data_IF_185816444295
#
_entry.id   IF_185816444295
#
_cell.length_a   1.000
_cell.length_b   1.000
_cell.length_c   1.000
_cell.angle_alpha   90.00
_cell.angle_beta   90.00
_cell.angle_gamma   90.00
#
_symmetry.space_group_name_H-M   'P 1'
#
loop_
_entity.id
_entity.type
_entity.pdbx_description
1 polymer ?
#
# COMPACT_ATOMS: atom_id res chain seq x y z
N UNK A 1 24.32 32.88 37.56
CA UNK A 1 24.58 33.61 36.20
C UNK A 1 23.96 31.52 35.77
N UNK A 2 22.29 31.93 35.43
CA UNK A 2 21.86 30.74 34.81
C UNK A 2 22.26 30.87 33.16
N UNK A 3 22.44 30.18 32.84
CA UNK A 3 23.45 29.73 31.16
C UNK A 3 22.16 28.90 30.95
N UNK A 4 20.75 29.78 30.29
CA UNK A 4 20.08 28.68 29.36
C UNK A 4 20.73 27.98 27.78
N UNK A 5 20.99 26.88 27.42
CA UNK A 5 21.55 26.48 26.47
C UNK A 5 20.07 26.30 25.39
N UNK A 6 20.19 27.53 24.48
CA UNK A 6 19.30 27.52 23.14
C UNK A 6 19.40 26.55 22.66
N UNK A 7 18.60 25.23 22.34
CA UNK A 7 17.90 24.30 21.58
C UNK A 7 17.54 24.88 20.25
N UNK A 8 18.78 24.84 19.60
CA UNK A 8 17.95 25.26 18.09
C UNK A 8 17.01 24.19 17.43
N UNK A 9 16.06 24.48 17.15
CA UNK A 9 14.54 24.25 16.70
C UNK A 9 15.11 24.14 15.55
N UNK A 10 15.68 22.57 15.27
CA UNK A 10 15.86 22.12 13.33
C UNK A 10 14.32 22.41 12.65
N UNK A 11 14.10 23.35 11.56
CA UNK A 11 13.42 23.72 11.10
C UNK A 11 12.69 22.51 10.53
N UNK A 12 10.97 22.51 10.40
CA UNK A 12 10.06 21.77 9.94
C UNK A 12 9.68 21.85 8.77
N UNK A 13 10.80 21.37 7.76
CA UNK A 13 10.57 21.84 6.80
C UNK A 13 10.19 20.52 5.63
N UNK A 14 9.76 20.79 5.01
CA UNK A 14 9.32 19.48 3.74
C UNK A 14 10.22 18.98 3.47
N UNK A 15 9.97 17.47 3.07
CA UNK A 15 10.48 16.46 2.36
C UNK A 15 12.11 17.23 1.50
N UNK A 16 12.84 16.65 1.90
CA UNK A 16 13.86 16.50 0.91
C UNK A 16 14.02 16.39 -0.35
N UNK A 17 14.64 16.89 -1.63
CA UNK A 17 14.33 16.31 -3.25
C UNK A 17 14.88 14.90 -2.64
N UNK A 18 14.25 13.90 -2.73
CA UNK A 18 14.68 12.68 -3.48
C UNK A 18 14.11 11.41 -2.21
N UNK A 19 13.29 11.90 -1.30
CA UNK A 19 13.01 10.80 -0.24
C UNK A 19 10.93 9.98 -0.99
N UNK A 20 11.57 8.83 -1.59
CA UNK A 20 10.35 7.98 -2.01
C UNK A 20 9.57 7.53 -1.23
N UNK A 21 8.43 8.49 -1.06
CA UNK A 21 6.92 7.59 -0.11
C UNK A 21 5.93 6.79 -1.10
N UNK A 22 5.81 5.99 -0.20
CA UNK A 22 4.58 5.02 -1.12
C UNK A 22 3.64 4.16 -0.65
N UNK A 23 2.41 3.77 -1.01
CA UNK A 23 1.75 3.20 -0.32
C UNK A 23 2.02 1.71 -0.98
N UNK A 24 2.18 1.04 0.24
CA UNK A 24 1.57 -0.33 -0.22
C UNK A 24 0.69 -1.44 -0.19
N UNK A 25 -0.34 -2.03 -0.68
CA UNK A 25 -1.53 -2.50 -1.17
C UNK A 25 -0.68 -4.19 -0.53
N UNK A 26 -1.65 -4.34 0.61
CA UNK A 26 -1.15 -6.19 0.70
C UNK A 26 -2.48 -6.80 0.73
N UNK A 27 -2.76 -7.94 -0.09
CA UNK A 27 -4.20 -9.35 0.25
C UNK A 27 -3.86 -9.38 1.81
N UNK A 28 -5.31 -9.54 2.58
CA UNK A 28 -5.43 -9.80 3.82
C UNK A 28 -5.17 -11.47 3.23
N UNK A 29 -5.31 -12.40 2.32
CA UNK A 29 -5.09 -14.07 2.23
C UNK A 29 -3.20 -14.33 2.63
N UNK A 30 -2.85 -13.48 2.56
CA UNK A 30 -1.48 -13.85 1.88
C UNK A 30 -0.84 -14.19 3.16
N UNK A 31 -1.72 -13.18 4.38
CA UNK A 31 -1.69 -13.31 5.52
C UNK A 31 -1.78 -14.28 7.08
N UNK A 32 -2.79 -14.87 5.53
CA UNK A 32 -3.62 -16.90 6.48
C UNK A 32 -2.05 -17.85 6.13
N UNK A 33 -1.31 -17.92 5.14
CA UNK A 33 -0.28 -18.28 4.74
C UNK A 33 -1.16 -20.13 4.13
N UNK A 34 -2.30 -19.51 3.62
CA UNK A 34 -3.20 -20.93 3.22
C UNK A 34 -4.25 -21.14 3.70
N UNK A 35 -4.41 -20.65 5.18
CA UNK A 35 -5.48 -21.16 6.16
C UNK A 35 -5.69 -19.65 6.78
N UNK A 36 -7.26 -19.83 7.36
CA UNK A 36 -7.79 -19.03 8.01
C UNK A 36 -6.92 -18.74 9.71
N UNK A 37 -6.68 -17.06 9.80
CA UNK A 37 -5.44 -16.37 10.78
C UNK A 37 -4.42 -15.60 10.39
N UNK A 38 -3.69 -15.74 11.21
CA UNK A 38 -2.51 -15.32 10.59
C UNK A 38 -1.18 -16.10 11.30
N UNK A 39 -0.46 -16.03 9.98
CA UNK A 39 1.02 -16.90 9.76
C UNK A 39 2.02 -16.25 10.10
N UNK A 40 2.50 -16.48 11.13
CA UNK A 40 3.83 -15.93 11.58
C UNK A 40 4.80 -15.35 11.05
N UNK A 41 5.35 -16.65 10.31
CA UNK A 41 6.56 -16.44 9.68
C UNK A 41 6.20 -15.67 8.35
N UNK A 42 5.09 -15.93 7.68
CA UNK A 42 4.47 -14.61 6.49
C UNK A 42 4.36 -13.50 6.77
N UNK A 43 3.96 -12.84 8.23
CA UNK A 43 4.27 -11.42 8.17
C UNK A 43 5.93 -11.18 8.82
N UNK A 44 6.31 -11.91 9.41
CA UNK A 44 7.55 -11.36 9.77
C UNK A 44 8.45 -11.59 8.77
N UNK A 45 8.32 -12.14 7.64
CA UNK A 45 9.18 -12.04 6.35
C UNK A 45 8.43 -11.13 5.49
N UNK A 46 7.39 -10.38 5.44
CA UNK A 46 6.88 -9.03 4.55
C UNK A 46 7.85 -7.78 5.90
N UNK A 47 7.55 -8.05 7.33
CA UNK A 47 7.93 -7.12 8.10
C UNK A 47 9.25 -6.72 8.22
N UNK A 48 10.14 -7.74 7.93
CA UNK A 48 11.32 -7.91 7.17
C UNK A 48 12.23 -6.92 6.03
N UNK A 49 11.39 -7.17 5.15
CA UNK A 49 11.25 -6.37 3.67
C UNK A 49 10.78 -4.98 3.89
N UNK A 50 10.12 -4.60 4.56
CA UNK A 50 9.55 -3.32 5.00
C UNK A 50 10.38 -2.49 5.82
N UNK A 51 11.05 -3.45 6.90
CA UNK A 51 12.20 -2.31 7.73
C UNK A 51 13.34 -1.94 6.83
N UNK A 52 13.64 -3.26 5.84
CA UNK A 52 14.97 -3.00 4.96
C UNK A 52 14.69 -1.54 4.24
N UNK A 53 13.82 -1.77 3.67
CA UNK A 53 13.25 -0.17 2.68
C UNK A 53 13.41 0.83 3.36
N UNK A 54 12.50 0.73 4.74
CA UNK A 54 12.89 1.94 5.64
C UNK A 54 14.04 2.18 6.23
N UNK A 55 14.19 1.56 6.81
CA UNK A 55 16.28 2.00 6.83
C UNK A 55 17.34 2.49 5.66
N UNK A 56 16.36 2.32 4.35
CA UNK A 56 17.34 2.98 3.12
C UNK A 56 16.25 4.40 3.08
N UNK A 57 15.35 4.67 4.14
CA UNK A 57 15.06 5.92 3.78
C UNK A 57 13.73 6.28 2.96
N UNK A 58 12.91 5.06 2.30
CA UNK A 58 11.61 4.67 1.86
C UNK A 58 10.08 5.01 3.00
N UNK A 59 9.46 6.16 2.80
CA UNK A 59 8.29 6.58 3.36
C UNK A 59 7.03 5.51 3.29
N UNK A 60 7.05 4.41 3.88
CA UNK A 60 6.42 3.34 3.66
C UNK A 60 5.13 3.37 4.55
N UNK A 61 3.57 3.71 3.71
CA UNK A 61 2.38 3.49 4.52
C UNK A 61 1.94 2.36 3.41
N UNK A 62 0.97 1.73 4.65
CA UNK A 62 0.62 0.43 4.62
C UNK A 62 -1.02 0.43 4.35
N UNK A 63 -1.29 -0.45 3.39
CA UNK A 63 -2.86 -1.29 3.58
C UNK A 63 -3.24 -2.37 3.27
N UNK A 64 -3.94 -3.38 4.16
CA UNK A 64 -3.90 -4.32 4.18
C UNK A 64 -5.23 -5.45 4.64
N UNK A 65 -5.80 -6.11 3.50
CA UNK A 65 -6.86 -6.21 3.62
C UNK A 65 -7.08 -7.41 4.38
N UNK A 66 -8.35 -7.77 4.72
CA UNK A 66 -9.19 -9.30 5.72
C UNK A 66 -9.21 -10.53 5.38
N UNK A 67 -8.98 -10.55 4.23
CA UNK A 67 -9.52 -12.27 3.45
C UNK A 67 -9.13 -13.24 3.79
N UNK A 68 -8.40 -13.06 4.97
CA UNK A 68 -7.47 -14.73 5.81
C UNK A 68 -7.82 -14.96 7.61
N UNK A 69 -9.22 -13.63 7.73
CA UNK A 69 -10.08 -13.46 8.39
C UNK A 69 -11.59 -13.89 7.89
N UNK A 70 -11.64 -13.50 6.83
CA UNK A 70 -13.31 -13.40 6.80
C UNK A 70 -13.39 -13.63 4.89
N UNK A 71 -14.15 -14.28 4.31
CA UNK A 71 -14.78 -14.05 3.17
C UNK A 71 -15.71 -13.65 2.83
N UNK A 72 -15.94 -12.34 2.79
CA UNK A 72 -17.21 -11.86 2.83
C UNK A 72 -18.57 -12.16 1.42
N UNK A 73 -18.23 -12.54 0.82
CA UNK A 73 -18.58 -12.89 -0.26
C UNK A 73 -19.46 -14.30 -0.46
N UNK A 74 -18.53 -15.07 0.20
CA UNK A 74 -18.82 -16.57 1.17
C UNK A 74 -20.04 -16.46 1.98
N UNK A 75 -19.67 -15.76 2.88
CA UNK A 75 -20.80 -15.12 3.58
C UNK A 75 -22.11 -15.01 3.28
N UNK A 76 -21.92 -13.13 2.27
CA UNK A 76 -23.34 -12.97 1.73
C UNK A 76 -23.78 -13.92 1.34
N UNK A 77 -23.08 -14.95 0.33
CA UNK A 77 -23.93 -15.79 -0.28
C UNK A 77 -24.99 -16.82 0.96
N UNK A 78 -24.03 -17.27 1.77
CA UNK A 78 -24.95 -17.28 3.10
C UNK A 78 -25.45 -16.92 3.86
N UNK A 79 -26.21 -15.86 3.39
CA UNK A 79 -27.57 -15.05 3.81
C UNK A 79 -27.25 -13.70 4.72
N UNK A 80 -25.94 -14.00 5.08
CA UNK A 80 -25.60 -12.34 5.58
C UNK A 80 -25.65 -11.38 4.63
N UNK A 81 -26.52 -10.09 5.49
CA UNK A 81 -26.33 -8.61 4.76
C UNK A 81 -24.68 -8.03 4.42
N UNK A 82 -24.65 -7.62 3.26
CA UNK A 82 -23.49 -7.01 3.01
C UNK A 82 -22.99 -6.62 3.59
N UNK A 83 -23.41 -5.20 3.79
CA UNK A 83 -22.91 -4.20 4.85
C UNK A 83 -22.48 -4.59 6.10
N UNK A 84 -23.56 -5.58 7.12
CA UNK A 84 -22.56 -6.33 7.82
C UNK A 84 -21.36 -7.43 7.61
N UNK A 85 -21.11 -8.24 6.29
CA UNK A 85 -19.98 -8.60 5.90
C UNK A 85 -18.82 -7.42 6.10
N UNK A 86 -19.57 -6.67 4.90
CA UNK A 86 -17.97 -5.34 4.93
C UNK A 86 -17.68 -5.18 6.20
N UNK A 87 -18.51 -4.49 6.87
CA UNK A 87 -17.87 -4.38 8.63
C UNK A 87 -16.87 -5.71 9.37
N UNK A 88 -17.63 -6.90 9.23
CA UNK A 88 -16.44 -7.90 9.69
C UNK A 88 -15.54 -7.68 8.74
N UNK A 89 -15.26 -7.56 7.91
CA UNK A 89 -13.88 -7.61 6.18
C UNK A 89 -13.03 -6.15 7.22
N UNK A 90 -13.56 -5.16 7.46
CA UNK A 90 -13.03 -4.09 7.79
C UNK A 90 -12.50 -4.14 9.15
N UNK A 91 -12.67 -5.12 10.26
CA UNK A 91 -12.44 -5.18 11.66
C UNK A 91 -11.15 -6.28 11.39
N UNK A 92 -11.34 -7.35 10.14
CA UNK A 92 -9.96 -8.41 9.98
C UNK A 92 -8.99 -7.40 9.45
N UNK A 93 -9.10 -6.79 8.31
CA UNK A 93 -8.13 -5.35 7.98
C UNK A 93 -7.46 -4.97 9.62
N UNK A 94 -7.74 -4.29 10.62
CA UNK A 94 -7.79 -3.60 11.59
C UNK A 94 -6.73 -5.05 12.40
N UNK A 95 -6.76 -6.52 12.81
CA UNK A 95 -6.68 -7.09 13.23
C UNK A 95 -5.38 -7.97 12.33
N UNK A 96 -5.05 -7.38 11.08
CA UNK A 96 -3.83 -7.78 10.13
C UNK A 96 -2.89 -6.78 10.82
N UNK A 97 -3.39 -5.26 10.80
CA UNK A 97 -2.67 -3.76 10.63
C UNK A 97 -1.66 -3.67 12.41
N UNK A 98 -2.55 -4.28 13.17
CA UNK A 98 -2.04 -4.68 14.68
C UNK A 98 -1.10 -6.01 14.85
N UNK A 99 -1.16 -7.37 13.98
CA UNK A 99 0.00 -8.10 13.88
C UNK A 99 0.97 -7.58 12.80
N UNK A 100 0.86 -7.05 11.93
CA UNK A 100 1.54 -6.44 10.71
C UNK A 100 2.61 -5.24 11.87
N UNK A 101 2.02 -4.45 12.71
CA UNK A 101 2.32 -3.36 13.52
C UNK A 101 3.70 -4.23 15.13
N UNK A 102 3.11 -5.45 14.96
CA UNK A 102 4.09 -5.98 15.78
C UNK A 102 4.86 -6.48 15.69
N UNK A 103 5.46 -6.80 14.61
CA UNK A 103 6.30 -7.48 13.49
C UNK A 103 7.24 -6.70 13.03
N UNK A 104 6.81 -5.61 12.36
CA UNK A 104 7.65 -4.42 12.30
C UNK A 104 8.38 -3.48 13.49
N UNK A 105 7.78 -3.51 14.92
CA UNK A 105 8.26 -2.89 15.90
C UNK A 105 9.88 -4.07 16.19
N UNK A 106 9.22 -5.11 16.16
CA UNK A 106 10.15 -6.15 16.31
C UNK A 106 11.50 -6.29 15.75
N UNK A 107 11.50 -5.26 14.08
CA UNK A 107 12.30 -5.15 13.43
C UNK A 107 13.10 -3.63 13.81
N UNK A 108 12.94 -3.02 14.89
CA UNK A 108 13.59 -2.16 15.61
C UNK A 108 12.76 -0.71 14.29
N UNK A 109 11.90 -0.89 13.67
CA UNK A 109 11.01 0.47 13.28
C UNK A 109 10.09 0.62 13.70
N UNK A 110 10.03 2.38 13.93
CA UNK A 110 8.83 2.48 14.94
C UNK A 110 7.30 2.43 13.70
N UNK A 111 6.00 2.36 14.40
CA UNK A 111 5.16 2.25 13.10
C UNK A 111 3.54 2.97 13.88
N UNK A 112 2.70 3.07 13.14
CA UNK A 112 1.39 3.68 14.02
C UNK A 112 0.51 2.68 13.09
N UNK A 113 -0.62 2.93 13.89
CA UNK A 113 -2.06 2.14 13.24
C UNK A 113 -2.97 3.38 13.23
N UNK A 114 -3.26 3.81 11.74
CA UNK A 114 -4.60 4.46 11.85
C UNK A 114 -5.62 3.87 10.99
N UNK A 115 -6.85 4.14 12.05
CA UNK A 115 -8.74 3.30 11.85
C UNK A 115 -8.90 4.74 11.29
N UNK A 116 -9.71 3.57 10.14
CA UNK A 116 -10.88 4.75 9.48
C UNK A 116 -12.11 4.71 10.44
N UNK A 117 -12.40 3.35 10.86
CA UNK A 117 -13.65 3.22 12.08
C UNK A 117 -12.67 4.05 13.98
N UNK A 118 -13.21 4.79 14.24
CA UNK A 118 -12.94 5.28 15.71
C UNK A 118 -12.73 4.07 16.55
N UNK A 119 -11.36 3.91 16.72
CA UNK A 119 -11.68 2.24 17.98
C UNK A 119 -10.68 3.17 19.05
N UNK A 120 -10.79 4.25 20.23
CA UNK A 120 -9.25 4.95 20.73
C UNK A 120 -8.44 3.77 22.10
N UNK A 121 -9.09 2.94 22.11
CA UNK A 121 -7.85 2.17 22.97
C UNK A 121 -6.78 1.33 21.98
N UNK A 122 -7.18 0.94 20.71
CA UNK A 122 -6.65 0.22 19.56
C UNK A 122 -5.97 0.64 18.39
N UNK A 123 -6.32 1.84 18.40
CA UNK A 123 -6.00 2.58 16.84
C UNK A 123 -5.99 3.62 16.84
N UNK A 124 -4.86 5.18 16.30
CA UNK A 124 -5.36 6.35 16.33
C UNK A 124 -6.56 6.48 15.11
N UNK A 125 -7.30 7.34 15.29
CA UNK A 125 -8.39 7.74 14.11
C UNK A 125 -7.45 8.27 12.89
N UNK A 126 -7.80 7.80 11.65
CA UNK A 126 -7.42 8.29 10.72
C UNK A 126 -7.12 10.00 10.36
N UNK A 127 -6.29 10.42 10.22
CA UNK A 127 -6.24 11.73 9.57
C UNK A 127 -5.00 11.82 8.98
N UNK A 128 -5.29 12.31 7.61
CA UNK A 128 -4.46 12.80 6.24
C UNK A 128 -2.62 13.46 6.77
N UNK A 129 -3.10 14.45 7.75
CA UNK A 129 -1.71 15.30 8.13
C UNK A 129 -0.88 14.56 9.02
N UNK A 130 -1.68 13.79 10.23
CA UNK A 130 -0.55 13.09 10.84
C UNK A 130 -0.42 11.89 10.07
N UNK A 131 -0.65 11.02 9.63
CA UNK A 131 -0.16 9.72 8.88
C UNK A 131 1.13 10.30 7.93
N UNK A 132 1.31 11.76 7.19
CA UNK A 132 1.95 12.51 6.69
C UNK A 132 3.30 12.88 7.59
N UNK A 133 2.99 13.42 8.68
CA UNK A 133 3.69 13.79 10.13
C UNK A 133 4.68 12.38 10.41
N UNK A 134 4.06 11.15 10.22
CA UNK A 134 4.75 9.78 10.58
C UNK A 134 5.26 9.63 9.67
N UNK A 135 4.78 9.55 8.35
CA UNK A 135 5.86 9.70 7.46
C UNK A 135 7.47 10.29 7.07
N UNK A 136 7.11 11.61 6.92
CA UNK A 136 8.44 12.00 7.70
C UNK A 136 9.29 11.95 8.79
N UNK A 137 9.44 11.06 10.09
CA UNK A 137 9.66 10.86 11.16
C UNK A 137 10.35 9.60 11.01
N UNK A 138 10.10 8.93 9.50
CA UNK A 138 10.69 7.13 9.21
C UNK A 138 9.68 6.58 9.99
N UNK A 139 8.57 6.67 10.19
CA UNK A 139 7.96 5.68 10.95
C UNK A 139 6.94 4.81 9.80
N UNK A 140 6.83 3.34 9.95
CA UNK A 140 5.51 2.77 8.90
C UNK A 140 4.03 3.45 9.41
N UNK A 141 3.65 3.70 8.32
CA UNK A 141 1.59 4.12 8.69
C UNK A 141 1.20 2.94 8.31
N UNK A 142 -0.14 2.31 9.11
CA UNK A 142 -0.67 1.20 8.42
C UNK A 142 -1.97 1.60 8.90
N UNK A 143 -2.64 1.22 7.47
CA UNK A 143 -4.28 2.33 7.44
C UNK A 143 -5.22 0.57 7.26
N UNK A 144 -5.58 0.61 8.62
CA UNK A 144 -6.71 0.02 9.04
C UNK A 144 -7.87 0.03 9.11
N UNK A 145 -9.35 -0.36 9.10
CA UNK A 145 -10.99 -0.19 8.69
C UNK A 145 -11.24 0.08 7.28
N UNK A 146 -10.11 0.16 6.16
CA UNK A 146 -10.89 0.30 4.77
C UNK A 146 -11.28 2.03 4.52
N UNK A 147 -12.22 1.90 4.39
CA UNK A 147 -12.80 3.20 4.18
C UNK A 147 -13.58 3.92 5.56
N UNK A 148 -14.03 2.70 6.12
CA UNK A 148 -14.88 2.84 7.32
C UNK A 148 -16.31 2.73 6.99
N UNK A 149 -16.47 2.63 5.57
CA UNK A 149 -17.97 2.34 4.93
C UNK A 149 -17.91 1.31 4.27
N UNK A 150 -19.10 0.80 4.28
CA UNK A 150 -19.52 -0.66 3.10
C UNK A 150 -19.14 -0.39 1.56
N UNK A 151 -19.04 -1.14 0.76
CA UNK A 151 -19.11 -0.86 -0.41
C UNK A 151 -17.54 -0.89 -1.47
N UNK A 152 -16.87 -0.48 -0.19
CA UNK A 152 -15.45 0.25 -0.31
C UNK A 152 -14.80 -1.34 -0.60
N UNK A 153 -13.58 -1.13 -1.84
CA UNK A 153 -12.46 -2.36 -1.69
C UNK A 153 -11.08 -2.29 -1.00
N UNK A 154 -10.84 -2.90 -0.80
CA UNK A 154 -9.36 -2.22 -0.31
C UNK A 154 -8.47 -1.54 -1.81
N UNK A 155 -8.36 -1.91 -2.74
CA UNK A 155 -7.90 -1.36 -3.78
C UNK A 155 -8.39 -0.05 -4.05
N UNK A 156 -9.72 0.36 -3.57
CA UNK A 156 -10.22 1.93 -3.98
C UNK A 156 -9.84 2.50 -2.70
N UNK A 157 -9.59 1.98 -1.23
CA UNK A 157 -8.93 2.69 -0.43
C UNK A 157 -7.67 2.87 -0.39
N UNK A 158 -6.62 2.07 -0.97
CA UNK A 158 -5.58 2.45 -1.72
C UNK A 158 -4.90 3.40 -2.28
N UNK A 159 -5.95 3.23 -3.49
CA UNK A 159 -5.46 4.76 -4.35
C UNK A 159 -5.84 6.10 -3.85
N UNK A 160 -6.78 5.95 -2.59
CA UNK A 160 -7.59 7.03 -2.09
C UNK A 160 -6.54 7.71 -1.40
N UNK A 161 -5.88 6.60 -0.33
CA UNK A 161 -4.75 6.53 1.03
C UNK A 161 -3.95 7.36 0.25
N UNK A 162 -3.16 6.93 -1.01
CA UNK A 162 -1.98 7.22 -1.43
C UNK A 162 -1.96 8.55 -2.05
N UNK A 163 -3.22 9.14 -2.60
CA UNK A 163 -3.33 10.46 -2.97
C UNK A 163 -3.33 11.29 -1.91
N UNK A 164 -4.10 10.98 -0.51
CA UNK A 164 -4.32 11.78 0.64
C UNK A 164 -2.84 11.95 1.56
N UNK A 165 -2.20 11.17 1.36
CA UNK A 165 -0.68 11.26 2.05
C UNK A 165 0.50 11.26 0.94
N UNK A 166 -0.15 12.16 -0.31
CA UNK A 166 1.03 12.55 -1.76
C UNK A 166 2.03 11.81 -2.00
N UNK A 167 1.33 10.40 -1.87
CA UNK A 167 2.42 8.96 -1.88
C UNK A 167 2.76 9.41 -3.92
N UNK A 168 4.38 9.10 -3.90
CA UNK A 168 4.80 8.89 -5.44
C UNK A 168 4.31 7.83 -6.25
N UNK A 169 3.70 6.72 -5.85
CA UNK A 169 3.29 5.35 -6.11
C UNK A 169 2.13 4.71 -5.19
N UNK A 170 1.74 4.09 -6.01
CA UNK A 170 0.55 3.22 -4.95
C UNK A 170 0.87 1.76 -5.78
N UNK A 171 1.52 0.94 -4.69
CA UNK A 171 2.35 -0.60 -5.19
C UNK A 171 1.39 -1.62 -4.77
N UNK A 172 0.84 -2.36 -6.04
CA UNK A 172 -0.39 -2.92 -5.96
C UNK A 172 -0.01 -4.76 -5.76
N UNK A 173 0.26 -5.35 -4.23
CA UNK A 173 0.45 -6.73 -4.63
C UNK A 173 -0.33 -7.70 -5.24
N UNK A 174 -0.37 -8.43 -5.62
CA UNK A 174 -0.95 -9.34 -6.78
C UNK A 174 -0.43 -10.67 -5.80
N UNK A 175 -0.86 -11.98 -5.44
CA UNK A 175 -1.39 -13.27 -5.49
C UNK A 175 -1.09 -13.97 -6.79
N UNK A 176 -0.26 -15.31 -7.12
CA UNK A 176 -0.26 -15.60 -8.31
C UNK A 176 0.23 -15.34 -9.91
N UNK A 177 0.36 -13.87 -9.81
CA UNK A 177 0.71 -13.10 -10.93
C UNK A 177 1.96 -12.27 -10.35
N UNK A 178 2.61 -11.78 -11.04
CA UNK A 178 3.66 -10.91 -11.05
C UNK A 178 3.88 -9.67 -11.66
N UNK A 179 2.98 -9.35 -12.33
CA UNK A 179 2.59 -8.33 -13.14
C UNK A 179 0.80 -7.94 -13.64
N UNK A 180 0.71 -6.98 -15.02
CA UNK A 180 -0.42 -6.87 -15.60
C UNK A 180 -0.43 -7.88 -16.72
N UNK A 181 -0.88 -8.81 -17.09
CA UNK A 181 -1.05 -9.71 -18.22
C UNK A 181 -1.91 -9.47 -19.12
N UNK A 182 -1.86 -9.54 -20.71
CA UNK A 182 -2.94 -9.93 -22.05
C UNK A 182 -4.03 -10.28 -21.78
N UNK A 183 -3.68 -11.57 -20.94
CA UNK A 183 -5.02 -12.31 -20.53
C UNK A 183 -4.99 -13.07 -19.12
N UNK A 184 -5.17 -14.03 -18.53
CA UNK A 184 -5.07 -14.79 -17.17
C UNK A 184 -4.09 -15.63 -17.43
N UNK A 185 -2.62 -15.77 -17.47
CA UNK A 185 -1.34 -16.21 -17.56
C UNK A 185 -1.70 -17.81 -16.49
N UNK A 186 -2.77 -17.85 -15.90
CA UNK A 186 -2.57 -19.28 -15.55
C UNK A 186 -4.18 -20.29 -16.30
N UNK A 187 -4.44 -19.93 -17.11
CA UNK A 187 -5.90 -19.97 -18.14
C UNK A 187 -5.11 -19.78 -19.42
N UNK A 188 -4.40 -19.00 -19.90
CA UNK A 188 -3.81 -18.33 -21.18
C UNK A 188 -2.17 -18.25 -21.27
N UNK A 189 -1.84 -19.83 -22.10
CA UNK A 189 -0.44 -20.03 -22.13
C UNK A 189 0.49 -18.71 -23.13
N UNK A 190 -0.60 -18.11 -24.01
CA UNK A 190 0.33 -17.05 -24.90
C UNK A 190 -0.14 -15.67 -24.36
N UNK A 191 -0.68 -15.69 -23.10
CA UNK A 191 -0.72 -14.43 -22.17
C UNK A 191 1.01 -13.84 -21.93
N UNK A 192 0.94 -12.62 -22.45
CA UNK A 192 2.51 -11.62 -22.20
C UNK A 192 2.22 -10.89 -21.31
N UNK A 193 3.12 -10.54 -20.71
CA UNK A 193 3.23 -9.74 -19.28
C UNK A 193 3.27 -7.95 -19.98
N UNK A 194 3.23 -6.99 -19.14
CA UNK A 194 3.83 -5.82 -19.48
C UNK A 194 4.65 -5.06 -18.43
N UNK A 195 5.81 -4.93 -19.51
CA UNK A 195 6.56 -4.22 -18.37
C UNK A 195 6.60 -2.73 -17.98
N UNK A 196 5.54 -1.80 -19.27
CA UNK A 196 4.55 -0.38 -18.77
C UNK A 196 3.49 -0.49 -19.72
N UNK A 197 2.43 0.11 -19.01
CA UNK A 197 1.15 0.17 -20.22
C UNK A 197 0.15 1.49 -19.49
N UNK A 198 -0.13 2.45 -20.49
CA UNK A 198 -0.74 3.22 -20.19
C UNK A 198 -2.24 3.10 -19.17
N UNK A 199 -2.94 4.13 -18.38
CA UNK A 199 -3.88 3.98 -18.26
C UNK A 199 -5.21 3.92 -19.48
N UNK A 200 -4.66 4.34 -20.31
CA UNK A 200 -5.51 4.66 -21.56
C UNK A 200 -5.42 3.30 -22.25
N UNK A 201 -4.26 2.45 -22.63
CA UNK A 201 -4.43 1.63 -23.16
C UNK A 201 -4.80 -0.04 -22.67
N UNK A 202 -4.80 0.46 -21.37
CA UNK A 202 -5.36 -0.86 -20.20
C UNK A 202 -6.90 -0.96 -20.21
N UNK A 203 -7.17 0.65 -20.24
CA UNK A 203 -8.63 0.44 -20.29
C UNK A 203 -8.89 0.35 -21.67
N UNK A 204 -8.47 0.37 -23.10
CA UNK A 204 -8.74 0.05 -24.49
C UNK A 204 -8.77 -1.57 -24.43
N UNK A 205 -7.96 -2.08 -23.66
CA UNK A 205 -7.71 -3.49 -24.19
C UNK A 205 -8.19 -4.38 -23.22
N UNK A 206 -9.37 -3.55 -22.25
CA UNK A 206 -9.83 -4.22 -20.95
C UNK A 206 -9.62 -5.24 -20.26
N UNK A 207 -8.15 -4.61 -19.63
CA UNK A 207 -7.30 -5.29 -18.50
C UNK A 207 -8.08 -5.39 -17.28
N UNK A 208 -8.08 -5.82 -16.35
CA UNK A 208 -8.67 -6.44 -15.04
C UNK A 208 -7.13 -5.92 -14.32
N UNK A 209 -6.93 -4.92 -13.65
CA UNK A 209 -5.69 -4.64 -13.39
C UNK A 209 -6.18 -4.29 -11.82
N UNK A 210 -7.05 -3.43 -11.43
CA UNK A 210 -7.84 -3.52 -10.08
C UNK A 210 -9.07 -3.55 -10.41
N UNK A 211 -10.07 -3.01 -9.04
CA UNK A 211 -11.25 -2.58 -9.29
C UNK A 211 -11.69 -1.57 -10.37
N UNK A 212 -12.75 -0.96 -10.57
CA UNK A 212 -12.57 0.24 -11.83
C UNK A 212 -12.66 1.63 -10.87
N UNK A 213 -13.12 1.69 -9.56
CA UNK A 213 -12.91 2.91 -8.62
C UNK A 213 -11.79 3.02 -8.49
N UNK A 214 -11.04 2.23 -8.21
CA UNK A 214 -9.36 1.99 -7.76
C UNK A 214 -8.41 2.73 -8.58
N UNK A 215 -8.77 2.02 -10.11
CA UNK A 215 -8.43 2.30 -11.61
C UNK A 215 -8.60 3.71 -11.67
N UNK A 216 -9.89 4.09 -12.02
CA UNK A 216 -10.25 5.31 -12.24
C UNK A 216 -9.42 6.81 -11.39
N UNK A 217 -9.73 6.41 -9.89
CA UNK A 217 -9.07 7.32 -9.29
C UNK A 217 -7.40 7.66 -9.50
N UNK A 218 -6.79 6.29 -9.43
CA UNK A 218 -5.59 6.31 -10.29
C UNK A 218 -5.28 7.07 -11.26
N UNK A 219 -6.13 6.83 -12.41
CA UNK A 219 -5.80 7.52 -13.64
C UNK A 219 -6.50 9.38 -13.94
N UNK A 220 -6.89 9.39 -13.05
CA UNK A 220 -7.87 11.43 -13.07
C UNK A 220 -7.00 11.92 -12.34
N UNK A 221 -6.08 11.21 -11.39
CA UNK A 221 -5.31 11.92 -10.51
C UNK A 221 -3.27 11.78 -10.99
N UNK A 222 -3.47 11.18 -12.49
CA UNK A 222 -2.08 10.30 -12.98
C UNK A 222 -1.44 10.01 -11.20
N UNK A 223 -1.88 9.18 -10.74
CA UNK A 223 -1.13 8.78 -9.50
C UNK A 223 -0.17 7.05 -10.10
N UNK A 224 0.89 6.82 -10.11
CA UNK A 224 1.27 5.43 -10.96
C UNK A 224 1.19 4.87 -9.94
N UNK A 225 0.52 3.18 -10.72
CA UNK A 225 0.40 2.12 -9.98
C UNK A 225 1.90 0.74 -10.60
N UNK A 226 2.12 0.47 -9.44
CA UNK A 226 3.07 -0.99 -9.86
C UNK A 226 2.50 -1.81 -9.42
N UNK A 227 2.01 -3.00 -10.58
CA UNK A 227 1.58 -4.22 -10.03
C UNK A 227 2.46 -4.99 -9.55
N UNK A 228 2.57 -5.96 -8.85
CA UNK A 228 4.01 -6.65 -8.93
C UNK A 228 3.45 -8.24 -8.02
N UNK A 229 4.08 -9.24 -8.23
CA UNK A 229 4.10 -10.09 -7.27
C UNK A 229 4.75 -10.19 -5.95
N UNK A 230 4.35 -10.74 -4.79
CA UNK A 230 5.09 -10.61 -3.67
C UNK A 230 5.70 -11.98 -3.54
N UNK A 231 5.47 -12.69 -4.04
CA UNK A 231 6.21 -14.22 -4.25
C UNK A 231 7.88 -13.95 -4.91
N UNK A 232 9.00 -14.41 -4.48
CA UNK A 232 10.28 -14.26 -4.87
C UNK A 232 10.98 -13.47 -3.58
N UNK A 233 12.20 -13.91 -2.94
CA UNK A 233 12.97 -12.97 -1.58
C UNK A 233 13.18 -11.95 -2.14
N UNK A 234 12.94 -10.84 -1.58
CA UNK A 234 13.39 -9.64 -1.06
C UNK A 234 12.30 -8.58 -2.40
N UNK A 235 11.06 -8.98 -2.94
CA UNK A 235 10.61 -8.32 -4.16
C UNK A 235 10.19 -6.99 -3.15
N UNK A 236 9.30 -7.06 -2.21
CA UNK A 236 8.77 -6.12 -1.72
C UNK A 236 10.04 -4.97 -0.90
N UNK A 237 10.71 -5.26 -0.60
CA UNK A 237 11.93 -4.88 -0.61
C UNK A 237 12.59 -3.57 -1.61
N UNK A 238 12.75 -4.46 -2.56
CA UNK A 238 13.00 -4.26 -4.00
C UNK A 238 12.07 -3.08 -4.57
N UNK A 239 11.03 -2.78 -4.31
CA UNK A 239 9.51 -2.00 -4.89
C UNK A 239 9.63 -1.26 -3.98
N UNK A 240 9.72 -1.03 -3.18
CA UNK A 240 9.48 -0.09 -1.75
C UNK A 240 11.02 1.06 -1.82
N UNK A 241 11.33 0.39 -2.45
CA UNK A 241 13.13 1.36 -3.02
C UNK A 241 12.97 1.79 -4.15
N UNK A 242 12.23 1.32 -4.82
CA UNK A 242 11.54 2.21 -6.76
C UNK A 242 12.46 1.29 -7.66
N UNK A 243 12.95 0.22 -7.65
CA UNK A 243 13.15 -0.82 -8.40
C UNK A 243 12.26 -1.00 -9.41
N UNK A 244 12.41 -1.55 -10.69
CA UNK A 244 11.86 -1.73 -11.72
C UNK A 244 11.41 -3.34 -11.35
N UNK A 245 10.01 -3.20 -10.74
CA UNK A 245 9.80 -5.12 -10.58
C UNK A 245 8.22 -4.83 -10.81
N UNK A 246 7.58 -5.81 -11.64
CA UNK A 246 6.02 -6.03 -12.36
C UNK A 246 5.83 -5.02 -13.06
N UNK A 247 4.67 -4.17 -13.18
CA UNK A 247 4.03 -3.76 -14.44
C UNK A 247 3.94 -1.73 -13.88
N UNK A 248 4.30 -1.36 -14.61
CA UNK A 248 4.16 0.35 -14.09
C UNK A 248 3.01 0.86 -14.87
N UNK A 249 2.32 1.10 -14.34
CA UNK A 249 0.66 1.65 -15.23
C UNK A 249 0.82 3.09 -14.84
N UNK A 250 0.71 4.06 -16.00
CA UNK A 250 0.67 5.44 -15.56
C UNK A 250 0.27 6.03 -16.75
N UNK A 251 0.15 7.71 -16.61
CA UNK A 251 -0.80 8.54 -17.82
C UNK A 251 -0.28 8.69 -18.85
N UNK A 252 0.91 8.48 -19.32
CA UNK A 252 1.44 8.40 -20.39
C UNK A 252 2.41 9.30 -20.77
N UNK A 253 3.35 10.28 -19.47
CA UNK A 253 4.37 11.23 -19.32
C UNK A 253 5.36 10.69 -19.16
N UNK A 254 6.23 9.85 -19.21
CA UNK A 254 7.76 9.46 -19.69
C UNK A 254 7.99 8.66 -18.22
N UNK A 255 9.03 8.44 -17.93
CA UNK A 255 9.58 7.98 -16.90
C UNK A 255 10.16 8.60 -15.23
N UNK A 256 9.13 8.49 -14.43
CA UNK A 256 9.97 8.67 -13.27
C UNK A 256 11.42 8.92 -12.95
N UNK A 257 12.23 9.84 -14.00
CA UNK A 257 13.89 9.88 -13.29
C UNK A 257 14.40 10.94 -14.16
N UNK A 258 15.05 11.96 -13.78
CA UNK A 258 15.55 12.58 -14.08
C UNK A 258 15.52 14.43 -13.62
N UNK A 259 16.14 14.62 -13.08
CA UNK A 259 17.22 16.18 -12.80
C UNK A 259 16.46 17.23 -13.74
N UNK A 260 15.82 18.08 -13.47
CA UNK A 260 15.82 19.25 -14.54
C UNK A 260 16.84 20.05 -13.95
N UNK A 261 18.42 19.71 -14.67
CA UNK A 261 19.24 20.64 -14.74
C UNK A 261 18.78 21.69 -15.69
N UNK A 262 18.66 22.89 -15.27
CA UNK A 262 18.72 24.49 -15.72
C UNK A 262 19.10 24.13 -16.71
N UNK A 263 18.19 24.83 -17.94
CA UNK A 263 18.90 25.72 -19.04
C UNK A 263 18.78 27.21 -18.65
N UNK A 264 19.66 28.04 -18.54
CA UNK A 264 19.18 29.89 -18.43
C UNK A 264 19.77 29.90 -20.08
N UNK A 265 18.56 30.73 -20.72
CA UNK A 265 18.98 31.76 -21.30
C UNK A 265 17.52 32.56 -21.40
#
# INVERSE_FOLDING_TARGET
MHGSTELSTADAGTPGPGVRRVLLKLSGEVFGGGSIGIDPDVVNAIARQVAEAVREGAQVAIVVGGGNFFRGAELSQRGMERSRADYIGMLGTVMNSLALQDFIEKQGIDTRVQSAITMGQVAEPYIPRRAIRHLEKGRVVIFGAGAGMPYFSTDTVSAQRALEIKADAVLMSKSGVDGVYSADPRTDASARRFEEITFAEALRLGLKVVDAAAFALCMENDLPMIVFGMEGEGNIARVLRGERIGTLVHGGTGPLNGTTTGDAS
#
